data_IF_108216749670
#
_entry.id   IF_108216749670
#
_cell.length_a   1.000
_cell.length_b   1.000
_cell.length_c   1.000
_cell.angle_alpha   90.00
_cell.angle_beta   90.00
_cell.angle_gamma   90.00
#
_symmetry.space_group_name_H-M   'P 1'
#
loop_
_entity.id
_entity.type
_entity.pdbx_description
1 polymer ?
#
# COMPACT_ATOMS: atom_id res chain seq x y z
N UNK A 1 12.95 12.92 -13.44
CA UNK A 1 11.75 13.56 -13.21
C UNK A 1 11.93 14.66 -12.25
N UNK A 2 11.31 15.73 -12.42
CA UNK A 2 11.32 17.32 -12.58
C UNK A 2 11.39 17.11 -10.89
N UNK A 3 11.47 18.61 -9.63
CA UNK A 3 11.50 18.25 -8.19
C UNK A 3 10.17 18.75 -8.20
N UNK A 4 9.47 19.10 -8.86
CA UNK A 4 7.83 18.78 -8.99
C UNK A 4 6.98 17.53 -8.75
N UNK A 5 7.30 16.55 -10.04
CA UNK A 5 7.00 15.47 -9.96
C UNK A 5 7.23 14.75 -9.34
N UNK A 6 8.56 14.77 -8.47
CA UNK A 6 9.10 14.10 -6.95
C UNK A 6 7.95 14.41 -5.57
N UNK A 7 7.89 15.79 -5.67
CA UNK A 7 6.80 16.17 -4.66
C UNK A 7 5.41 15.79 -4.89
N UNK A 8 4.66 15.83 -6.16
CA UNK A 8 3.71 14.96 -6.30
C UNK A 8 3.54 13.82 -6.18
N UNK A 9 4.58 12.70 -6.32
CA UNK A 9 4.45 11.76 -6.04
C UNK A 9 4.01 11.65 -4.58
N UNK A 10 5.10 11.98 -4.09
CA UNK A 10 5.16 12.06 -1.85
C UNK A 10 3.79 12.35 -1.92
N UNK A 11 2.80 13.61 -2.11
CA UNK A 11 2.15 13.99 -1.97
C UNK A 11 0.86 12.94 -2.11
N UNK A 12 0.82 12.25 -3.43
CA UNK A 12 -0.39 11.12 -3.70
C UNK A 12 -0.16 9.67 -2.67
N UNK A 13 1.61 9.46 -2.07
CA UNK A 13 1.97 8.48 -1.61
C UNK A 13 1.16 8.96 -0.23
N UNK A 14 1.46 9.97 0.56
CA UNK A 14 1.12 10.47 1.58
C UNK A 14 -0.78 10.40 1.70
N UNK A 15 -1.07 11.09 0.88
CA UNK A 15 -2.38 11.18 0.51
C UNK A 15 -3.72 9.86 0.86
N UNK A 16 -2.94 8.73 -0.33
CA UNK A 16 -3.16 7.59 -0.21
C UNK A 16 -3.07 6.56 1.27
N UNK A 17 -2.09 6.94 1.99
CA UNK A 17 -1.77 6.16 3.42
C UNK A 17 -3.03 6.53 4.28
N UNK A 18 -2.96 8.07 4.22
CA UNK A 18 -3.76 9.07 5.01
C UNK A 18 -5.09 8.50 4.80
N UNK A 19 -5.99 8.21 3.91
CA UNK A 19 -6.67 7.84 3.40
C UNK A 19 -7.87 6.16 3.83
N UNK A 20 -6.60 6.05 3.85
CA UNK A 20 -6.41 4.07 3.63
C UNK A 20 -6.49 4.29 5.34
N UNK A 21 -5.21 5.15 6.13
CA UNK A 21 -5.78 5.14 7.55
C UNK A 21 -6.86 5.01 8.05
N UNK A 22 -7.96 6.29 7.59
CA UNK A 22 -9.19 6.49 8.08
C UNK A 22 -10.30 5.48 7.54
N UNK A 23 -10.05 5.13 6.17
CA UNK A 23 -10.61 3.81 6.21
C UNK A 23 -10.64 2.97 7.09
N UNK A 24 -9.68 2.33 7.32
CA UNK A 24 -9.25 1.08 8.47
C UNK A 24 -10.18 1.45 10.08
N UNK A 25 -10.14 2.95 10.17
CA UNK A 25 -9.98 3.11 11.50
C UNK A 25 -11.43 3.46 11.75
N UNK A 26 -12.35 3.58 10.50
CA UNK A 26 -13.68 3.92 10.71
C UNK A 26 -14.71 2.59 10.26
N UNK A 27 -15.69 2.19 11.17
CA UNK A 27 -17.29 1.34 10.83
C UNK A 27 -17.88 1.87 9.54
N UNK A 28 -17.89 2.72 8.82
CA UNK A 28 -18.80 3.23 7.68
C UNK A 28 -18.60 2.18 6.53
N UNK A 29 -17.37 1.73 6.27
CA UNK A 29 -16.83 0.71 4.90
C UNK A 29 -17.48 -0.41 5.36
N UNK A 30 -17.39 -1.26 7.11
CA UNK A 30 -17.99 -2.28 6.92
C UNK A 30 -19.91 -2.24 6.78
N UNK A 31 -19.73 -1.09 7.27
CA UNK A 31 -21.48 -0.78 7.40
C UNK A 31 -21.88 -0.94 5.94
N UNK A 32 -21.04 -0.30 5.12
CA UNK A 32 -21.14 0.16 4.03
C UNK A 32 -20.93 -1.57 3.18
N UNK A 33 -20.43 -2.42 3.10
CA UNK A 33 -20.21 -3.20 2.50
C UNK A 33 -21.50 -4.32 2.70
N UNK A 34 -22.07 -4.53 4.44
CA UNK A 34 -23.09 -4.94 4.51
C UNK A 34 -24.29 -4.94 3.55
N UNK A 35 -24.57 -3.12 3.55
CA UNK A 35 -25.62 -2.71 2.60
C UNK A 35 -25.54 -2.71 1.06
N UNK A 36 -24.77 -3.00 0.66
CA UNK A 36 -24.29 -2.76 -0.75
C UNK A 36 -23.43 -3.94 -1.58
N UNK A 37 -22.98 -4.74 -0.68
CA UNK A 37 -22.05 -6.13 -1.35
C UNK A 37 -22.68 -7.35 -0.79
N UNK A 38 -22.85 -8.32 -1.45
CA UNK A 38 -23.25 -9.54 -1.34
C UNK A 38 -22.42 -10.06 -0.36
N UNK A 39 -22.85 -11.00 0.69
CA UNK A 39 -22.07 -11.38 1.94
C UNK A 39 -20.71 -12.40 0.97
N UNK A 40 -21.21 -12.93 0.31
CA UNK A 40 -20.22 -13.90 -0.35
C UNK A 40 -19.27 -13.30 -1.08
N UNK A 41 -19.27 -11.97 -1.36
CA UNK A 41 -17.91 -11.40 -2.20
C UNK A 41 -17.81 -10.07 -0.97
N UNK A 42 -18.54 -10.00 0.12
CA UNK A 42 -17.87 -9.03 1.23
C UNK A 42 -16.44 -9.02 1.76
N UNK A 43 -16.07 -10.24 1.63
CA UNK A 43 -15.12 -10.48 2.41
C UNK A 43 -13.38 -10.78 1.26
N UNK A 44 -13.81 -11.13 0.24
CA UNK A 44 -13.31 -11.42 -1.06
C UNK A 44 -12.47 -9.81 -1.40
N UNK A 45 -13.92 -8.83 -1.32
CA UNK A 45 -13.48 -7.11 -1.54
C UNK A 45 -12.88 -7.00 -0.55
N UNK A 46 -13.25 -7.30 0.55
CA UNK A 46 -12.28 -6.24 2.08
C UNK A 46 -11.10 -6.95 1.31
N UNK A 47 -10.45 -8.16 2.25
CA UNK A 47 -8.95 -8.47 1.39
C UNK A 47 -8.41 -7.83 0.22
N UNK A 48 -9.24 -8.00 -0.82
CA UNK A 48 -8.35 -7.44 -2.06
C UNK A 48 -7.89 -5.83 -1.93
N UNK A 49 -8.85 -5.50 -1.04
CA UNK A 49 -8.69 -3.87 -0.84
C UNK A 49 -7.51 -3.72 0.26
N UNK A 50 -6.92 -4.72 0.78
CA UNK A 50 -5.82 -4.87 1.97
C UNK A 50 -4.91 -5.11 1.34
N UNK A 51 -4.53 -6.37 0.49
CA UNK A 51 -3.73 -6.61 -0.16
C UNK A 51 -3.66 -5.35 -1.51
N UNK A 52 -4.24 -4.97 -2.08
CA UNK A 52 -4.17 -4.01 -3.56
C UNK A 52 -3.68 -2.53 -2.98
N UNK A 53 -3.96 -2.16 -1.52
CA UNK A 53 -3.54 -0.75 -1.26
C UNK A 53 -2.26 -0.90 -0.89
N UNK A 54 -2.10 -1.99 0.11
CA UNK A 54 -0.84 -2.12 0.44
C UNK A 54 0.54 -2.53 -0.48
N UNK A 55 0.10 -3.22 -1.50
CA UNK A 55 0.80 -3.30 -2.84
C UNK A 55 1.12 -2.09 -3.71
N UNK A 56 -0.18 -1.26 -4.16
CA UNK A 56 0.19 0.34 -4.62
C UNK A 56 0.81 0.89 -3.62
N UNK A 57 0.60 1.59 -2.18
CA UNK A 57 1.55 1.88 -1.49
C UNK A 57 3.08 1.80 -1.27
N UNK A 58 3.21 0.07 -1.45
CA UNK A 58 4.97 -0.40 -1.42
C UNK A 58 5.28 -0.55 -2.99
N UNK A 59 4.46 -0.42 -4.16
CA UNK A 59 4.96 0.01 -5.04
C UNK A 59 5.32 1.63 -5.59
N UNK A 60 4.32 2.06 -5.31
CA UNK A 60 4.91 3.77 -5.22
C UNK A 60 5.87 3.72 -4.36
N UNK A 61 6.32 3.84 -3.61
CA UNK A 61 7.75 3.69 -2.34
C UNK A 61 8.68 3.52 -3.20
N UNK A 62 8.57 2.76 -3.81
CA UNK A 62 9.88 1.94 -4.59
C UNK A 62 9.70 2.66 -6.12
N UNK A 63 9.29 3.87 -6.31
CA UNK A 63 9.12 4.76 -7.88
C UNK A 63 9.97 5.90 -7.28
N UNK A 64 9.51 6.05 -5.83
CA UNK A 64 9.90 7.60 -5.11
C UNK A 64 11.51 7.12 -5.48
N UNK A 65 11.88 8.88 -5.78
CA UNK A 65 13.34 8.80 -5.85
C UNK A 65 14.37 9.01 -4.77
N UNK A 66 15.04 8.56 -3.96
CA UNK A 66 15.36 8.36 -2.46
C UNK A 66 16.66 6.68 -2.56
N UNK A 67 17.45 7.68 -1.15
CA UNK A 67 18.05 6.44 -0.96
C UNK A 67 18.03 5.15 -1.09
N UNK A 68 18.35 3.96 -1.16
CA UNK A 68 18.11 2.61 -0.53
C UNK A 68 17.34 2.42 0.71
N UNK A 69 18.07 3.23 2.00
CA UNK A 69 17.53 3.28 2.94
C UNK A 69 16.74 4.03 3.42
N UNK A 70 16.12 4.83 2.81
CA UNK A 70 15.20 5.63 2.91
C UNK A 70 13.79 4.75 2.50
N UNK A 71 14.15 3.76 1.52
CA UNK A 71 13.06 3.36 0.68
C UNK A 71 12.61 2.11 1.92
N UNK A 72 13.78 2.06 2.35
CA UNK A 72 13.37 0.33 3.53
C UNK A 72 12.86 1.57 4.53
N UNK A 73 12.98 2.54 5.42
CA UNK A 73 11.98 2.78 6.01
C UNK A 73 10.92 3.08 5.74
N UNK A 74 10.40 3.67 4.17
CA UNK A 74 9.17 3.43 3.94
C UNK A 74 8.54 2.21 4.40
N UNK A 75 9.10 1.04 3.79
CA UNK A 75 8.68 -0.03 3.81
C UNK A 75 8.76 -0.90 5.53
N UNK A 76 9.01 -0.41 6.10
CA UNK A 76 8.95 -0.47 7.75
C UNK A 76 8.26 0.21 8.20
N UNK A 77 7.63 1.53 8.12
CA UNK A 77 6.51 2.12 8.55
C UNK A 77 4.96 1.61 7.68
N UNK A 78 5.26 0.78 6.39
CA UNK A 78 3.60 0.59 6.21
C UNK A 78 3.53 -0.54 6.88
N UNK A 79 4.92 -1.47 7.14
CA UNK A 79 4.76 -2.82 7.90
C UNK A 79 4.07 -2.57 9.42
N UNK A 80 4.66 -1.58 9.98
CA UNK A 80 4.15 -0.97 11.05
C UNK A 80 2.81 -0.20 11.38
N UNK A 81 2.73 0.20 10.24
CA UNK A 81 1.20 0.92 10.01
C UNK A 81 0.29 -0.18 10.24
N UNK A 82 0.20 -1.67 9.40
CA UNK A 82 -0.15 -2.73 9.30
C UNK A 82 -1.06 -3.02 10.59
N UNK A 83 0.48 -3.60 11.20
CA UNK A 83 -0.15 -4.00 12.30
C UNK A 83 -1.11 -2.91 13.33
N UNK A 84 -0.60 -1.44 13.64
CA UNK A 84 -1.15 -0.46 14.60
C UNK A 84 -2.26 -0.46 13.71
N UNK A 85 -2.76 -0.16 12.85
CA UNK A 85 -3.91 0.20 12.42
C UNK A 85 -4.94 -1.22 12.81
N UNK A 86 -4.23 -2.62 12.62
CA UNK A 86 -5.47 -3.66 13.35
C UNK A 86 -5.18 -3.73 14.93
N UNK A 87 -4.34 -2.72 15.60
CA UNK A 87 -4.49 -2.87 16.75
C UNK A 87 -5.55 -2.02 16.80
N UNK A 88 -5.34 -0.95 16.75
CA UNK A 88 -6.07 0.12 16.83
C UNK A 88 -7.41 0.25 16.66
N UNK A 89 -7.63 -0.94 15.33
CA UNK A 89 -9.17 -1.29 15.28
C UNK A 89 -10.00 -2.13 16.47
N UNK A 90 -9.47 -2.59 17.76
CA UNK A 90 -9.65 -3.19 18.80
C UNK A 90 -10.77 -1.98 19.73
N UNK A 91 -10.43 -0.78 19.25
CA UNK A 91 -11.60 0.86 19.92
C UNK A 91 -12.48 1.42 19.27
N UNK A 92 -12.35 0.32 17.51
CA UNK A 92 -13.73 0.63 16.30
C UNK A 92 -14.34 0.00 16.56
N UNK A 93 -15.92 0.20 16.97
CA UNK A 93 -16.93 0.03 16.96
C UNK A 93 -17.27 -1.02 15.68
N UNK A 94 -17.89 -2.38 15.88
CA UNK A 94 -18.24 -3.21 14.88
C UNK A 94 -17.15 -3.66 14.20
N UNK A 95 -15.90 -3.22 14.34
CA UNK A 95 -14.45 -3.70 13.67
C UNK A 95 -14.23 -4.86 14.77
N UNK A 96 -13.17 -5.88 14.73
CA UNK A 96 -12.21 -6.79 15.49
C UNK A 96 -10.69 -6.87 14.79
N UNK A 97 -9.89 -6.94 15.44
CA UNK A 97 -8.40 -7.36 15.27
C UNK A 97 -8.20 -8.56 14.61
N UNK A 98 -7.08 -8.57 13.62
CA UNK A 98 -7.53 -10.16 12.77
C UNK A 98 -5.86 -10.15 12.56
N UNK A 99 -4.88 -11.23 12.79
CA UNK A 99 -3.77 -11.55 12.41
C UNK A 99 -3.98 -11.66 10.64
N UNK A 100 -4.66 -12.55 10.63
CA UNK A 100 -4.99 -12.42 9.28
C UNK A 100 -5.01 -11.50 7.79
N UNK A 101 -5.51 -10.44 8.28
CA UNK A 101 -5.30 -8.89 8.02
C UNK A 101 -4.52 -8.14 7.85
N UNK A 102 -3.38 -8.31 8.65
CA UNK A 102 -2.03 -7.93 9.27
C UNK A 102 -1.02 -9.02 7.85
N UNK A 103 -1.42 -9.91 7.93
CA UNK A 103 -0.82 -11.06 7.11
C UNK A 103 -1.00 -10.94 5.54
N UNK A 104 -2.48 -10.57 5.29
CA UNK A 104 -2.13 -10.23 3.85
C UNK A 104 -1.89 -8.60 3.51
N UNK A 105 -2.05 -7.13 4.30
CA UNK A 105 -1.40 -6.12 4.35
C UNK A 105 -0.28 -6.26 3.85
N UNK A 106 1.00 -7.31 4.69
CA UNK A 106 2.26 -7.61 4.12
C UNK A 106 2.74 -8.29 3.07
N UNK A 107 1.77 -9.08 2.46
CA UNK A 107 1.63 -9.95 1.33
C UNK A 107 1.32 -9.20 0.47
N UNK A 108 0.83 -7.81 0.38
CA UNK A 108 0.56 -6.49 -0.40
C UNK A 108 1.70 -6.12 -0.73
N UNK A 109 2.43 -5.43 0.50
CA UNK A 109 3.20 -5.21 0.58
C UNK A 109 4.81 -5.83 -0.37
N UNK A 110 4.83 -6.60 -0.35
CA UNK A 110 5.25 -7.82 -0.60
C UNK A 110 5.54 -8.16 -1.99
N UNK A 111 4.11 -7.92 -2.68
CA UNK A 111 3.58 -8.11 -3.97
C UNK A 111 4.24 -6.91 -4.59
N UNK A 112 3.71 -5.68 -4.16
CA UNK A 112 4.20 -4.19 -4.67
C UNK A 112 6.31 -4.40 -4.90
N UNK A 113 6.35 -4.65 -3.79
CA UNK A 113 8.19 -5.01 -4.21
C UNK A 113 8.21 -5.93 -5.32
N UNK A 114 7.58 -7.12 -5.42
CA UNK A 114 8.00 -7.69 -6.59
C UNK A 114 7.56 -7.26 -7.82
N UNK A 115 6.43 -6.34 -7.65
CA UNK A 115 6.14 -5.49 -8.86
C UNK A 115 7.11 -4.57 -9.52
N UNK A 116 7.78 -3.45 -8.46
CA UNK A 116 8.84 -3.01 -8.97
C UNK A 116 10.03 -3.76 -9.45
N UNK A 117 10.39 -4.97 -8.83
CA UNK A 117 11.42 -5.62 -9.42
C UNK A 117 11.37 -6.29 -10.73
N UNK A 118 10.19 -6.34 -11.20
CA UNK A 118 9.80 -6.75 -12.22
C UNK A 118 9.69 -5.63 -13.22
N UNK A 119 9.08 -4.86 -12.84
CA UNK A 119 9.16 -3.25 -13.80
C UNK A 119 10.48 -3.01 -14.14
N UNK A 120 11.53 -2.84 -13.53
CA UNK A 120 13.11 -3.32 -13.31
C UNK A 120 13.97 -3.87 -14.91
N UNK A 121 13.38 -5.20 -14.15
CA UNK A 121 13.53 -6.18 -15.17
C UNK A 121 13.64 -6.12 -16.25
N UNK A 122 12.01 -5.74 -16.72
CA UNK A 122 12.08 -5.24 -18.19
C UNK A 122 12.12 -4.26 -18.58
N UNK A 123 12.52 -2.94 -18.15
CA UNK A 123 12.80 -1.47 -18.25
C UNK A 123 14.38 -1.51 -19.66
N UNK A 124 13.49 -1.68 -20.60
CA UNK A 124 15.11 -1.75 -21.87
C UNK A 124 16.55 -0.56 -21.35
N UNK A 125 17.48 -0.91 -21.21
CA UNK A 125 18.74 -0.40 -20.39
C UNK A 125 18.95 0.53 -22.11
N UNK A 126 19.15 1.62 -21.97
CA UNK A 126 19.42 2.63 -22.72
C UNK A 126 20.82 2.34 -23.23
N UNK A 127 21.51 1.86 -23.93
CA UNK A 127 22.44 1.27 -24.26
C UNK A 127 23.56 3.28 -25.07
N UNK A 128 24.50 2.91 -24.07
CA UNK A 128 25.46 4.26 -23.65
C UNK A 128 26.01 4.01 -25.63
N UNK A 129 25.46 5.40 -26.42
CA UNK A 129 26.20 5.14 -27.95
C UNK A 129 27.32 5.68 -27.35
N UNK A 130 28.88 5.10 -27.41
CA UNK A 130 29.66 5.77 -27.37
C UNK A 130 30.40 6.78 -28.54
N UNK A 131 30.83 7.79 -27.60
CA UNK A 131 30.93 9.58 -28.48
C UNK A 131 32.46 9.04 -28.73
N UNK A 132 32.63 8.84 -30.20
CA UNK A 132 34.06 8.77 -30.99
C UNK A 132 35.05 10.18 -30.82
#
# INVERSE_FOLDING_TARGET
>A
MSKQAVLFCWACWWLLLILWTIGLLRPEPIQLQHQLIPSSLGWIIAKGLHLGVYALLAFFASLLRGSSSFKLICFIILMVHAFATEFLQQWVKERTGSLSDVAIDLLGVALGLAMWKLYCWFRPTKKKVPSR
#
